data_IF_561639324748
#
_entry.id   IF_561639324748
#
_cell.length_a   1.000
_cell.length_b   1.000
_cell.length_c   1.000
_cell.angle_alpha   90.00
_cell.angle_beta   90.00
_cell.angle_gamma   90.00
#
_symmetry.space_group_name_H-M   'P 1'
#
loop_
_entity.id
_entity.type
_entity.pdbx_description
1 polymer ?
#
# COMPACT_ATOMS: atom_id res chain seq x y z
N UNK A 1 -24.68 -26.28 -30.33
CA UNK A 1 -24.24 -25.83 -29.52
C UNK A 1 -22.89 -25.16 -28.98
N UNK A 2 -22.49 -24.13 -30.55
CA UNK A 2 -21.03 -23.48 -30.11
C UNK A 2 -20.73 -22.85 -29.02
N UNK A 3 -19.57 -23.40 -28.74
CA UNK A 3 -18.27 -23.33 -27.90
C UNK A 3 -17.30 -22.35 -28.89
N UNK A 4 -17.13 -21.37 -28.54
CA UNK A 4 -16.54 -20.08 -29.38
C UNK A 4 -15.25 -20.51 -28.35
N UNK A 5 -14.18 -20.59 -29.19
CA UNK A 5 -12.53 -20.63 -28.27
C UNK A 5 -12.40 -19.87 -27.34
N UNK A 6 -11.61 -20.15 -25.80
CA UNK A 6 -11.40 -19.40 -25.13
C UNK A 6 -10.94 -17.89 -25.85
N UNK A 7 -10.10 -17.66 -26.47
CA UNK A 7 -9.36 -16.85 -26.99
C UNK A 7 -10.47 -15.73 -27.49
N UNK A 8 -11.43 -15.98 -28.33
CA UNK A 8 -12.17 -15.36 -29.28
C UNK A 8 -13.18 -14.78 -28.33
N UNK A 9 -13.28 -15.41 -26.80
CA UNK A 9 -13.97 -14.47 -25.88
C UNK A 9 -13.26 -13.55 -25.65
N UNK A 10 -11.99 -13.86 -24.82
CA UNK A 10 -11.02 -12.66 -24.73
C UNK A 10 -11.05 -11.13 -25.74
N UNK A 11 -10.78 -11.84 -27.05
CA UNK A 11 -10.61 -10.74 -27.95
C UNK A 11 -11.89 -9.87 -28.25
N UNK A 12 -13.36 -10.45 -28.23
CA UNK A 12 -15.05 -9.77 -27.76
C UNK A 12 -14.64 -8.61 -26.51
N UNK A 13 -14.17 -9.20 -25.27
CA UNK A 13 -14.16 -8.48 -24.79
C UNK A 13 -13.31 -6.88 -24.47
N UNK A 14 -11.90 -7.63 -25.19
CA UNK A 14 -11.17 -6.12 -25.38
C UNK A 14 -11.73 -5.45 -26.51
N UNK A 15 -12.04 -5.74 -27.33
CA UNK A 15 -13.30 -4.40 -27.97
C UNK A 15 -14.41 -4.01 -27.52
N UNK A 16 -15.10 -4.88 -27.00
CA UNK A 16 -16.00 -4.29 -25.87
C UNK A 16 -15.81 -3.77 -25.14
N UNK A 17 -14.53 -3.44 -24.91
CA UNK A 17 -13.31 -2.43 -23.69
C UNK A 17 -13.12 -1.09 -24.64
N UNK A 18 -12.82 -1.45 -26.08
CA UNK A 18 -12.54 -0.07 -26.45
C UNK A 18 -13.85 0.63 -26.60
N UNK A 19 -14.76 -0.27 -27.19
CA UNK A 19 -16.44 0.64 -27.70
C UNK A 19 -16.64 1.50 -26.33
N UNK A 20 -16.63 0.70 -25.21
CA UNK A 20 -17.01 1.16 -23.88
C UNK A 20 -16.26 2.58 -23.82
N UNK A 21 -15.09 2.62 -24.28
CA UNK A 21 -14.51 4.16 -23.59
C UNK A 21 -14.72 5.29 -25.06
N UNK A 22 -15.74 5.07 -26.25
CA UNK A 22 -15.61 5.80 -27.07
C UNK A 22 -17.05 6.87 -26.01
N UNK A 23 -17.61 6.18 -24.98
CA UNK A 23 -18.66 7.42 -24.40
C UNK A 23 -17.99 8.32 -23.61
N UNK A 24 -18.33 9.44 -23.68
CA UNK A 24 -17.40 10.40 -22.78
C UNK A 24 -18.26 10.50 -21.05
N UNK A 25 -19.31 10.47 -21.14
CA UNK A 25 -19.76 10.43 -20.48
C UNK A 25 -19.82 9.52 -19.39
N UNK A 26 -19.36 9.28 -18.24
CA UNK A 26 -18.88 8.09 -16.98
C UNK A 26 -20.31 7.57 -16.40
N UNK A 27 -21.25 8.36 -16.54
CA UNK A 27 -22.22 7.35 -16.50
C UNK A 27 -23.14 7.08 -17.29
N UNK A 28 -23.46 7.45 -18.53
CA UNK A 28 -23.40 6.44 -19.83
C UNK A 28 -22.56 5.18 -19.93
N UNK A 29 -21.39 5.70 -19.72
CA UNK A 29 -20.21 4.32 -19.59
C UNK A 29 -20.38 3.25 -18.94
N UNK A 30 -20.94 3.85 -17.21
CA UNK A 30 -21.22 2.74 -16.25
C UNK A 30 -22.52 1.65 -16.65
N UNK A 31 -23.07 2.69 -17.44
CA UNK A 31 -24.79 1.83 -17.49
C UNK A 31 -24.79 0.89 -18.55
N UNK A 32 -23.65 1.23 -19.92
CA UNK A 32 -23.48 0.53 -20.75
C UNK A 32 -22.38 -0.67 -20.01
N UNK A 33 -21.42 -0.44 -19.40
CA UNK A 33 -20.82 -1.50 -18.77
C UNK A 33 -22.06 -2.76 -17.67
N UNK A 34 -22.73 -1.94 -17.11
CA UNK A 34 -23.26 -3.29 -16.63
C UNK A 34 -24.66 -3.78 -17.26
N UNK A 35 -25.20 -2.90 -18.79
CA UNK A 35 -25.69 -3.57 -19.47
C UNK A 35 -24.91 -5.03 -20.53
N UNK A 36 -23.78 -5.07 -20.82
CA UNK A 36 -22.81 -5.79 -21.47
C UNK A 36 -22.61 -6.81 -20.29
N UNK A 37 -22.15 -6.48 -19.42
CA UNK A 37 -22.26 -7.37 -18.04
C UNK A 37 -23.12 -8.48 -18.10
N UNK A 38 -24.31 -8.09 -17.64
CA UNK A 38 -25.43 -8.76 -17.68
C UNK A 38 -25.84 -9.63 -18.89
N UNK A 39 -25.73 -8.85 -20.15
CA UNK A 39 -25.99 -9.66 -21.41
C UNK A 39 -25.12 -11.03 -21.50
N UNK A 40 -23.78 -10.56 -21.11
CA UNK A 40 -22.66 -11.71 -21.71
C UNK A 40 -22.49 -12.76 -20.37
N UNK A 41 -22.78 -12.31 -18.84
CA UNK A 41 -22.64 -12.87 -17.56
C UNK A 41 -21.54 -13.08 -17.21
N UNK A 42 -20.89 -11.68 -17.38
CA UNK A 42 -19.76 -11.50 -16.63
C UNK A 42 -19.77 -10.66 -15.70
N UNK A 43 -18.44 -10.81 -14.22
CA UNK A 43 -18.97 -9.83 -13.21
C UNK A 43 -19.00 -8.01 -14.00
N UNK A 44 -19.73 -7.21 -13.54
CA UNK A 44 -19.68 -6.15 -13.67
C UNK A 44 -18.16 -5.46 -13.57
N UNK A 45 -17.41 -5.67 -11.86
CA UNK A 45 -16.14 -5.31 -11.86
C UNK A 45 -14.99 -6.08 -12.64
N UNK A 46 -15.45 -6.85 -13.53
CA UNK A 46 -14.08 -7.88 -14.09
C UNK A 46 -14.26 -6.78 -15.22
N UNK A 47 -15.47 -6.13 -16.51
CA UNK A 47 -15.33 -5.54 -17.16
C UNK A 47 -14.74 -4.34 -17.11
N UNK A 48 -15.59 -3.24 -15.86
CA UNK A 48 -14.88 -2.18 -15.34
C UNK A 48 -13.49 -2.23 -15.39
N UNK A 49 -12.75 -3.12 -14.62
CA UNK A 49 -10.91 -3.34 -14.62
C UNK A 49 -10.73 -3.43 -16.28
N UNK A 50 -11.41 -4.15 -17.24
CA UNK A 50 -10.68 -4.44 -18.16
C UNK A 50 -10.98 -3.24 -19.29
N UNK A 51 -11.59 -2.68 -19.16
CA UNK A 51 -11.94 -0.88 -19.66
C UNK A 51 -11.22 0.22 -19.27
N UNK A 52 -10.71 0.27 -18.10
CA UNK A 52 -10.07 0.57 -16.87
C UNK A 52 -8.25 0.56 -17.66
N UNK A 53 -8.22 -0.90 -17.79
CA UNK A 53 -6.58 -1.12 -17.96
C UNK A 53 -6.86 -0.81 -20.03
N UNK A 54 -7.97 -0.93 -20.44
CA UNK A 54 -7.67 -0.60 -21.78
C UNK A 54 -7.37 0.69 -21.97
N UNK A 55 -7.95 1.43 -21.52
CA UNK A 55 -8.09 3.10 -21.10
C UNK A 55 -6.33 3.38 -21.45
N UNK A 56 -5.99 2.82 -20.06
CA UNK A 56 -4.40 3.29 -19.96
C UNK A 56 -3.30 2.80 -21.03
N UNK A 57 -3.98 1.45 -21.72
CA UNK A 57 -3.39 0.78 -23.07
C UNK A 57 -3.65 1.51 -24.11
N UNK A 58 -4.80 2.11 -24.26
CA UNK A 58 -4.75 3.11 -25.62
C UNK A 58 -4.21 4.16 -25.71
N UNK A 59 -3.51 4.96 -25.14
CA UNK A 59 -3.42 6.46 -24.83
C UNK A 59 -4.14 7.28 -25.06
N UNK A 60 -5.92 6.83 -24.59
CA UNK A 60 -7.12 7.88 -24.91
C UNK A 60 -7.39 8.41 -23.55
N UNK A 61 -6.53 8.07 -23.09
CA UNK A 61 -6.51 8.83 -21.37
C UNK A 61 -6.09 10.33 -21.52
N UNK A 62 -6.88 10.70 -22.04
CA UNK A 62 -6.93 12.83 -21.05
C UNK A 62 -7.38 12.52 -20.02
N UNK A 63 -6.31 13.10 -19.29
CA UNK A 63 -6.68 13.25 -18.09
C UNK A 63 -8.08 14.55 -17.53
N UNK A 64 -9.05 13.12 -17.70
CA UNK A 64 -10.43 14.12 -17.45
C UNK A 64 -9.81 14.44 -15.54
N UNK A 65 -10.09 15.97 -15.25
CA UNK A 65 -9.83 16.82 -14.53
C UNK A 65 -11.68 16.29 -13.66
N UNK A 66 -11.44 15.34 -12.68
CA UNK A 66 -12.08 14.52 -11.48
C UNK A 66 -13.38 16.37 -10.91
N UNK A 67 -14.16 16.39 -10.72
CA UNK A 67 -14.71 17.57 -10.10
C UNK A 67 -14.32 17.28 -8.47
N UNK A 68 -14.10 18.44 -7.90
CA UNK A 68 -13.21 18.11 -6.86
C UNK A 68 -14.80 17.65 -6.06
N UNK A 69 -14.32 16.55 -5.15
CA UNK A 69 -14.47 16.52 -3.72
C UNK A 69 -13.12 16.78 -2.92
N UNK A 70 -13.45 17.77 -1.47
CA UNK A 70 -12.54 18.56 -1.11
C UNK A 70 -11.74 17.41 -0.27
N UNK A 71 -10.38 18.07 -0.89
CA UNK A 71 -9.00 17.70 -0.22
C UNK A 71 -8.34 16.34 -0.40
N UNK A 72 -7.47 16.13 -1.59
CA UNK A 72 -6.28 15.42 -1.46
C UNK A 72 -5.46 15.58 -3.04
N UNK A 73 -4.79 17.31 -3.09
CA UNK A 73 -3.76 17.58 -3.54
C UNK A 73 -2.34 16.88 -3.98
N UNK A 74 -2.54 16.49 -5.78
CA UNK A 74 -1.54 16.46 -6.45
C UNK A 74 -0.38 17.25 -5.66
N UNK A 75 0.29 17.81 -4.44
CA UNK A 75 1.33 17.93 -4.24
C UNK A 75 2.21 17.18 -4.19
N UNK A 76 3.82 17.60 -4.26
CA UNK A 76 5.05 17.12 -3.43
C UNK A 76 4.52 17.14 -2.06
N UNK A 77 3.93 16.56 -1.29
CA UNK A 77 3.67 15.71 0.21
C UNK A 77 4.94 14.98 0.36
N UNK A 78 5.78 15.27 1.40
CA UNK A 78 5.80 14.17 1.72
C UNK A 78 5.06 13.49 2.26
N UNK A 79 5.19 11.70 1.61
CA UNK A 79 4.18 11.21 1.19
C UNK A 79 3.43 11.09 2.60
N UNK A 80 2.04 10.17 2.66
CA UNK A 80 1.51 10.04 4.03
C UNK A 80 2.26 8.58 4.63
N UNK A 81 2.42 8.29 3.25
CA UNK A 81 3.01 6.66 4.09
C UNK A 81 4.22 6.71 4.55
N UNK A 82 5.35 7.55 4.07
CA UNK A 82 6.29 8.13 4.47
C UNK A 82 6.53 8.47 5.91
N UNK A 83 5.43 9.39 6.50
CA UNK A 83 5.28 10.12 7.83
C UNK A 83 4.65 8.75 8.65
N UNK A 84 3.75 7.63 8.23
CA UNK A 84 3.44 6.58 8.81
C UNK A 84 4.50 5.51 9.04
N UNK A 85 5.94 5.38 8.64
CA UNK A 85 6.81 4.68 8.58
C UNK A 85 7.63 5.54 9.59
N UNK A 86 8.02 6.27 9.51
CA UNK A 86 8.91 7.63 10.07
C UNK A 86 8.24 7.09 12.18
N UNK A 87 6.79 7.36 12.15
CA UNK A 87 6.39 7.10 13.10
C UNK A 87 6.43 5.76 13.63
N UNK A 88 5.81 4.59 12.96
CA UNK A 88 6.29 3.37 13.36
C UNK A 88 7.78 3.15 14.35
N UNK A 89 8.85 3.59 13.01
CA UNK A 89 10.40 3.51 13.56
C UNK A 89 10.47 4.53 14.92
N UNK A 90 9.63 5.85 14.55
CA UNK A 90 9.58 6.21 16.09
C UNK A 90 9.25 5.29 17.51
N UNK A 91 8.48 4.85 17.47
CA UNK A 91 7.76 4.44 18.35
C UNK A 91 8.60 2.80 18.12
N UNK A 92 9.41 2.26 17.93
CA UNK A 92 9.65 1.42 17.77
C UNK A 92 11.21 1.19 18.33
N UNK A 93 11.99 2.41 18.29
CA UNK A 93 13.14 3.14 19.40
C UNK A 93 12.57 3.31 20.29
N UNK A 94 11.62 4.05 20.81
CA UNK A 94 11.23 4.84 22.16
C UNK A 94 10.81 3.69 22.87
N UNK A 95 10.50 2.48 22.92
CA UNK A 95 9.49 1.58 23.34
C UNK A 95 9.42 0.15 23.16
N UNK A 96 10.63 -0.79 23.85
CA UNK A 96 10.69 -2.28 23.61
C UNK A 96 9.20 -3.32 23.55
N UNK A 97 8.35 -2.38 23.81
CA UNK A 97 7.09 -3.18 23.93
C UNK A 97 6.42 -2.80 22.95
N UNK A 98 6.13 -1.83 22.16
CA UNK A 98 5.90 -1.60 20.81
C UNK A 98 7.07 -1.77 19.83
N UNK A 99 8.02 -1.70 20.18
CA UNK A 99 9.04 -2.64 19.09
C UNK A 99 8.39 -4.30 18.93
N UNK A 100 8.08 -4.99 20.22
CA UNK A 100 7.98 -6.53 20.12
C UNK A 100 6.31 -6.62 18.99
N UNK A 101 5.38 -6.07 19.77
CA UNK A 101 4.24 -5.72 19.28
C UNK A 101 4.31 -5.38 17.47
N UNK A 102 5.07 -4.26 17.18
CA UNK A 102 5.24 -4.11 15.40
C UNK A 102 5.94 -5.06 14.76
N UNK A 103 7.00 -5.36 15.16
CA UNK A 103 7.99 -6.92 14.58
C UNK A 103 6.95 -7.47 14.62
N UNK A 104 6.17 -8.03 15.03
CA UNK A 104 5.52 -9.36 14.71
C UNK A 104 4.18 -9.44 13.48
N UNK A 105 4.33 -7.80 12.88
CA UNK A 105 3.70 -7.80 11.59
C UNK A 105 4.12 -7.37 10.84
N UNK A 106 5.16 -6.31 10.96
CA UNK A 106 6.22 -5.69 9.92
C UNK A 106 7.47 -5.99 10.23
N UNK A 107 8.03 -6.22 8.86
CA UNK A 107 10.07 -6.69 8.92
C UNK A 107 10.32 -5.39 8.49
N UNK A 108 11.28 -5.10 8.64
CA UNK A 108 12.32 -3.94 7.87
C UNK A 108 11.97 -4.15 6.45
N UNK A 109 11.88 -5.34 5.58
CA UNK A 109 11.33 -4.88 3.98
C UNK A 109 10.26 -4.68 3.63
N UNK A 110 8.91 -4.10 4.60
CA UNK A 110 7.70 -3.25 4.58
C UNK A 110 8.37 -2.02 4.54
N UNK A 111 9.12 -1.34 4.81
CA UNK A 111 9.47 0.21 4.97
C UNK A 111 10.00 0.30 3.62
N UNK A 112 9.27 1.28 3.03
CA UNK A 112 10.23 1.80 1.78
C UNK A 112 10.44 3.18 1.75
N UNK A 113 11.16 3.53 0.66
CA UNK A 113 13.01 4.48 0.71
C UNK A 113 14.27 3.91 1.14
N UNK A 114 14.96 4.21 1.16
CA UNK A 114 16.68 3.88 1.27
C UNK A 114 16.51 3.92 2.87
N UNK A 115 16.68 5.33 3.28
CA UNK A 115 17.23 5.53 4.91
C UNK A 115 16.01 5.20 5.91
N UNK A 116 14.42 4.83 5.43
CA UNK A 116 13.78 3.86 6.24
C UNK A 116 14.02 3.05 6.25
N UNK A 117 14.26 1.82 5.06
CA UNK A 117 14.95 0.51 5.53
C UNK A 117 15.75 0.36 5.96
N UNK A 118 16.88 1.13 5.67
CA UNK A 118 17.81 1.11 6.60
C UNK A 118 17.89 1.08 7.81
N UNK A 119 17.15 2.19 8.25
CA UNK A 119 16.93 2.27 9.42
C UNK A 119 16.19 1.86 10.43
N UNK A 120 14.98 0.51 9.65
CA UNK A 120 14.83 -0.34 10.37
C UNK A 120 15.39 -1.25 10.20
N UNK A 121 16.58 -1.43 9.63
CA UNK A 121 17.29 -3.02 9.05
C UNK A 121 18.33 -2.81 10.54
N UNK A 122 19.06 -1.76 10.83
CA UNK A 122 19.90 -1.42 11.72
C UNK A 122 19.40 -1.65 13.02
N UNK A 123 17.53 -1.02 13.29
CA UNK A 123 16.82 -0.94 14.56
C UNK A 123 16.35 -2.41 14.83
N UNK A 124 16.01 -3.52 13.86
CA UNK A 124 15.96 -5.15 13.65
C UNK A 124 17.27 -6.31 14.54
N UNK A 125 18.14 -5.38 13.73
CA UNK A 125 19.61 -6.15 13.95
C UNK A 125 20.14 -5.46 15.40
N UNK A 126 20.26 -4.42 16.22
CA UNK A 126 20.63 -3.52 17.92
C UNK A 126 19.38 -4.67 18.63
N UNK A 127 18.31 -4.70 18.70
CA UNK A 127 17.37 -5.14 19.17
C UNK A 127 17.40 -6.68 19.41
N UNK A 128 17.92 -7.18 18.32
CA UNK A 128 18.26 -8.80 18.25
C UNK A 128 19.55 -9.19 19.00
N UNK A 129 20.43 -8.41 19.25
CA UNK A 129 21.98 -8.15 19.97
C UNK A 129 21.72 -7.68 21.55
N UNK A 130 20.46 -7.27 21.79
CA UNK A 130 20.15 -6.52 23.29
C UNK A 130 20.45 -5.62 23.20
N UNK A 131 21.27 -5.01 22.48
CA UNK A 131 21.65 -3.23 22.41
C UNK A 131 21.37 -2.51 21.51
N UNK A 132 19.99 -2.41 21.61
CA UNK A 132 18.63 -1.16 21.51
C UNK A 132 19.25 0.19 21.84
N UNK A 133 20.28 0.76 21.24
CA UNK A 133 20.69 2.13 21.50
C UNK A 133 20.19 3.18 20.69
N UNK A 134 19.26 4.18 20.91
CA UNK A 134 18.95 5.43 19.74
C UNK A 134 19.80 5.97 19.25
N UNK A 135 20.54 6.29 20.29
CA UNK A 135 22.05 6.95 19.76
C UNK A 135 23.57 6.40 18.78
N UNK A 136 23.11 4.90 19.18
CA UNK A 136 23.75 4.47 18.58
C UNK A 136 23.56 3.98 17.06
N UNK A 137 22.56 4.04 16.75
CA UNK A 137 21.66 4.01 16.00
C UNK A 137 21.98 5.19 14.52
N UNK A 138 21.91 6.87 15.18
CA UNK A 138 22.48 7.87 14.99
C UNK A 138 23.61 7.48 14.43
N UNK A 139 24.65 7.67 15.01
CA UNK A 139 26.07 6.64 15.11
C UNK A 139 26.51 6.18 13.74
N UNK A 140 25.50 5.04 13.37
CA UNK A 140 25.59 4.80 11.70
C UNK A 140 25.90 5.74 10.63
N UNK A 141 25.23 6.54 10.65
CA UNK A 141 25.37 7.85 10.10
C UNK A 141 25.95 8.66 9.77
N UNK A 142 27.26 8.62 8.95
CA UNK A 142 28.90 9.27 9.41
C UNK A 142 28.19 10.80 8.41
N UNK A 143 27.93 10.84 7.23
CA UNK A 143 27.93 12.09 6.24
C UNK A 143 26.73 12.94 7.14
N UNK A 144 26.58 14.71 7.14
CA UNK A 144 25.94 15.76 7.55
C UNK A 144 24.46 14.82 7.43
N UNK A 145 24.39 15.16 6.06
CA UNK A 145 23.39 15.18 5.38
C UNK A 145 22.34 14.08 5.73
N UNK A 146 23.02 12.48 5.86
CA UNK A 146 21.92 11.16 6.06
C UNK A 146 21.87 11.34 7.52
N UNK A 147 22.56 11.99 8.91
CA UNK A 147 22.84 12.46 9.93
C UNK A 147 21.59 13.10 10.70
N UNK A 148 21.19 14.74 9.61
CA UNK A 148 20.20 15.31 9.43
C UNK A 148 18.78 14.33 9.30
N UNK A 149 18.53 13.58 8.35
CA UNK A 149 17.66 12.85 7.90
C UNK A 149 16.95 11.42 8.48
N UNK A 150 17.94 10.94 9.21
CA UNK A 150 17.67 10.08 10.18
C UNK A 150 17.48 10.38 11.75
N UNK A 151 18.12 11.94 11.79
CA UNK A 151 17.71 12.31 13.19
C UNK A 151 16.36 12.49 12.92
N UNK A 152 15.97 13.64 11.90
CA UNK A 152 14.07 14.09 11.60
C UNK A 152 13.38 12.62 11.83
N UNK A 153 13.80 11.46 11.85
CA UNK A 153 13.10 10.52 12.21
C UNK A 153 12.76 10.31 14.02
N UNK A 154 14.03 10.73 14.42
CA UNK A 154 13.66 10.82 15.96
C UNK A 154 12.56 12.26 16.66
N UNK A 155 12.77 12.84 15.53
CA UNK A 155 11.84 14.23 15.84
C UNK A 155 10.93 14.33 15.56
N UNK A 156 9.61 13.21 14.99
CA UNK A 156 8.99 13.15 14.76
C UNK A 156 8.18 13.20 15.81
N UNK A 157 7.26 14.41 16.29
CA UNK A 157 6.60 14.56 17.06
C UNK A 157 5.05 13.33 17.03
N UNK A 158 5.17 12.31 17.70
CA UNK A 158 4.01 11.66 18.06
C UNK A 158 2.67 12.23 18.90
N UNK A 159 1.53 12.53 17.83
CA UNK A 159 0.45 13.40 18.68
C UNK A 159 0.70 12.24 19.96
N UNK A 160 -0.01 13.57 20.60
CA UNK A 160 -0.35 13.54 22.14
C UNK A 160 -1.44 12.58 21.78
N UNK A 161 -1.57 11.32 21.93
CA UNK A 161 -3.20 10.78 22.01
C UNK A 161 -3.24 10.66 23.27
N UNK A 162 -4.52 11.01 23.74
CA UNK A 162 -4.99 11.15 25.21
C UNK A 162 -5.19 10.20 26.11
N UNK A 163 -6.16 8.98 25.52
CA UNK A 163 -5.93 7.74 26.00
C UNK A 163 -5.50 6.55 25.59
N UNK A 164 -5.51 5.12 26.10
CA UNK A 164 -4.85 4.34 25.37
C UNK A 164 -5.19 3.23 24.54
N UNK A 165 -6.85 3.71 24.37
CA UNK A 165 -7.42 3.45 23.21
C UNK A 165 -7.09 3.65 22.01
N UNK A 166 -7.09 5.36 22.08
CA UNK A 166 -5.94 6.01 20.60
C UNK A 166 -4.94 5.52 20.47
N UNK A 167 -4.32 5.17 21.10
CA UNK A 167 -2.66 4.75 21.00
C UNK A 167 -3.03 3.60 20.75
N UNK A 168 -3.48 2.74 20.76
CA UNK A 168 -3.55 1.37 20.42
C UNK A 168 -4.48 1.68 18.87
N UNK A 169 -5.14 1.91 18.73
CA UNK A 169 -5.94 2.30 16.86
C UNK A 169 -5.10 2.60 16.47
N UNK A 170 -4.53 4.47 16.77
CA UNK A 170 -3.69 4.48 16.35
C UNK A 170 -2.23 3.61 15.74
N UNK A 171 -1.75 3.30 16.52
CA UNK A 171 -0.97 1.90 16.52
C UNK A 171 -1.35 0.83 15.41
N UNK A 172 -2.36 0.23 15.74
CA UNK A 172 -2.94 -0.46 14.98
C UNK A 172 -3.29 -0.01 13.08
N UNK A 173 -3.74 1.31 12.91
CA UNK A 173 -4.23 1.75 11.59
C UNK A 173 -2.63 2.12 10.82
N UNK A 174 -1.78 2.37 11.81
CA UNK A 174 -0.59 3.04 11.33
C UNK A 174 0.25 1.43 10.86
N UNK A 175 0.42 0.04 11.63
CA UNK A 175 0.88 -0.99 11.27
C UNK A 175 -0.05 -1.22 9.81
N UNK A 176 -1.65 -1.21 9.64
CA UNK A 176 -1.75 -1.67 8.69
C UNK A 176 -1.79 -0.92 7.33
N UNK A 177 -1.24 0.82 7.12
CA UNK A 177 -1.01 1.30 5.89
C UNK A 177 0.17 0.96 5.91
N UNK A 178 1.44 0.79 6.82
CA UNK A 178 2.64 0.07 6.27
C UNK A 178 2.71 -0.97 5.86
N UNK A 179 2.05 -1.73 6.19
CA UNK A 179 1.46 -3.10 5.75
C UNK A 179 1.13 -2.97 4.19
N UNK A 180 0.11 -2.37 3.91
CA UNK A 180 -1.08 -2.27 3.11
C UNK A 180 0.04 -1.89 1.83
N UNK A 181 0.86 -0.48 2.28
CA UNK A 181 1.48 -0.11 1.10
C UNK A 181 2.86 -1.19 0.80
N UNK A 182 3.45 -1.74 1.84
CA UNK A 182 4.66 -2.39 0.74
C UNK A 182 3.85 -4.03 0.07
N UNK A 183 2.72 -4.76 0.72
CA UNK A 183 2.47 -5.36 -0.31
C UNK A 183 1.69 -4.74 -1.57
N UNK A 184 1.30 -3.47 -1.43
CA UNK A 184 1.19 -3.00 -2.90
C UNK A 184 1.98 -2.71 -3.72
N UNK A 185 2.99 -2.48 -3.22
CA UNK A 185 4.71 -1.61 -3.82
C UNK A 185 5.00 -3.02 -4.82
N UNK A 186 4.84 -4.08 -3.92
CA UNK A 186 5.37 -6.17 -4.16
C UNK A 186 3.97 -6.25 -5.02
N UNK A 187 3.03 -5.92 -5.32
CA UNK A 187 2.42 -6.37 -5.96
C UNK A 187 2.40 -5.86 -7.80
N UNK A 188 2.85 -4.54 -7.23
CA UNK A 188 3.23 -3.90 -8.95
C UNK A 188 4.51 -3.84 -9.00
N UNK A 189 5.61 -4.50 -8.73
CA UNK A 189 6.58 -4.84 -8.93
C UNK A 189 6.97 -6.18 -9.43
N UNK A 190 5.94 -7.38 -8.71
CA UNK A 190 6.11 -8.74 -8.98
C UNK A 190 6.12 -8.95 -10.52
N UNK A 191 7.06 -10.24 -10.90
CA UNK A 191 6.93 -10.62 -12.29
C UNK A 191 6.00 -11.47 -12.38
N UNK A 192 5.40 -11.16 -13.55
CA UNK A 192 4.25 -12.12 -13.71
C UNK A 192 4.43 -13.55 -13.81
N UNK A 193 5.61 -14.15 -13.94
CA UNK A 193 6.04 -15.40 -13.88
C UNK A 193 6.26 -16.14 -12.67
N UNK A 194 6.72 -15.34 -11.94
CA UNK A 194 7.10 -15.42 -10.64
C UNK A 194 5.73 -15.87 -9.56
N UNK A 195 5.44 -17.49 -9.35
CA UNK A 195 4.74 -17.67 -9.20
C UNK A 195 4.31 -17.99 -7.76
N UNK A 196 5.80 -17.76 -7.34
CA UNK A 196 6.17 -18.22 -5.46
C UNK A 196 6.33 -17.06 -5.01
N UNK A 197 6.11 -15.72 -5.43
CA UNK A 197 6.25 -14.55 -5.11
C UNK A 197 4.61 -14.07 -5.18
N UNK A 198 3.96 -14.75 -5.93
CA UNK A 198 2.62 -14.26 -6.27
C UNK A 198 1.78 -15.00 -4.96
N UNK A 199 2.13 -16.43 -4.94
CA UNK A 199 1.76 -17.43 -3.77
C UNK A 199 2.03 -16.54 -1.86
N UNK A 200 3.12 -16.31 -1.58
CA UNK A 200 3.78 -15.27 -0.96
C UNK A 200 2.73 -13.90 -0.47
N UNK A 201 2.43 -13.15 -1.58
CA UNK A 201 1.69 -12.10 -1.60
C UNK A 201 0.24 -12.74 -1.39
N UNK A 202 -0.27 -13.36 -1.72
CA UNK A 202 -1.42 -14.27 -1.88
C UNK A 202 -1.58 -14.10 0.06
N UNK A 203 -0.87 -14.81 0.64
CA UNK A 203 -0.35 -14.98 1.89
C UNK A 203 -0.42 -13.85 2.71
N UNK A 204 0.23 -12.84 2.40
CA UNK A 204 0.59 -11.55 3.07
C UNK A 204 -0.72 -10.93 3.28
N UNK A 205 -1.17 -10.81 1.93
CA UNK A 205 -2.80 -9.99 1.80
C UNK A 205 -4.00 -10.79 2.90
N UNK A 206 -3.78 -12.22 2.89
CA UNK A 206 -4.88 -12.57 3.87
C UNK A 206 -4.01 -12.15 5.63
N UNK A 207 -2.91 -12.67 5.62
CA UNK A 207 -2.64 -12.01 7.05
C UNK A 207 -2.98 -10.33 7.72
N UNK A 208 -2.97 -9.65 6.26
CA UNK A 208 -3.63 -8.16 6.48
C UNK A 208 -4.97 -7.79 6.89
N UNK A 209 -6.03 -8.97 5.67
CA UNK A 209 -7.38 -9.04 6.53
C UNK A 209 -7.71 -9.11 7.60
N UNK A 210 -6.80 -10.43 8.29
CA UNK A 210 -6.86 -11.08 9.54
C UNK A 210 -6.77 -10.13 10.52
N UNK A 211 -5.21 -9.02 10.13
CA UNK A 211 -4.75 -8.20 11.32
C UNK A 211 -5.84 -7.10 11.82
N UNK A 212 -6.85 -7.01 10.44
CA UNK A 212 -7.75 -5.77 10.22
C UNK A 212 -9.28 -5.86 11.13
N UNK A 213 -9.42 -7.26 11.49
CA UNK A 213 -10.11 -7.96 11.98
C UNK A 213 -9.56 -8.04 13.80
N UNK A 214 -8.41 -7.92 14.00
CA UNK A 214 -7.74 -8.18 15.13
C UNK A 214 -7.81 -6.73 15.74
N UNK A 215 -8.06 -6.56 17.35
CA UNK A 215 -7.73 -5.91 18.33
C UNK A 215 -6.22 -5.89 19.27
N UNK A 216 -5.55 -4.63 18.58
CA UNK A 216 -4.47 -4.18 19.17
C UNK A 216 -4.56 -3.53 20.18
N UNK A 217 -4.07 -4.44 21.41
CA UNK A 217 -3.93 -3.98 22.73
C UNK A 217 -2.39 -3.52 23.00
N UNK A 218 -1.97 -2.39 23.65
CA UNK A 218 -1.09 -2.22 24.51
C UNK A 218 -1.18 -2.48 25.82
N UNK A 219 -0.29 -3.22 26.22
CA UNK A 219 -0.42 -3.66 28.12
C UNK A 219 0.10 -2.22 28.80
#
# INVERSE_FOLDING_TARGET
MIWLPRKEKLLFFREAANRLLSFEDELERNNYIEAVASAYKVSKESLEKLVAKTAVSTGLARPVTRPKKADGAVLQKEDGIVTSQKVLLTWMIENENLYSKISSYISPDDFTGELNRRVAKLLYEQHEKGELNPAKLLNHFTSEEEHREAASLFHTKIRQLKTKEEQDQALKDTILKVKAHSINERTLNLDPSDMAGLQHLMEEKRKLEELRQLHISID
#
